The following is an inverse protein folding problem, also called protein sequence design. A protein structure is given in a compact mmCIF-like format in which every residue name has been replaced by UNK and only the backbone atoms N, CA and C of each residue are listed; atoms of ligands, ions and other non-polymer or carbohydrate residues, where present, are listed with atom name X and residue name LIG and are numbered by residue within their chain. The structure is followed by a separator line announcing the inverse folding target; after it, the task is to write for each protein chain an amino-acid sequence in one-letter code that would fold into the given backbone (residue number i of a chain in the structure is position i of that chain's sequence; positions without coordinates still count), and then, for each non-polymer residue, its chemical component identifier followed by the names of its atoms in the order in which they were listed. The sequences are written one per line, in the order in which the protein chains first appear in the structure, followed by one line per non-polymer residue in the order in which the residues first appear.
data_IF_626504761064
#
_entry.id   IF_626504761064
#
_cell.length_a   1.000
_cell.length_b   1.000
_cell.length_c   1.000
_cell.angle_alpha   90.00
_cell.angle_beta   90.00
_cell.angle_gamma   90.00
#
_symmetry.space_group_name_H-M   'P 1'
#
loop_
_entity.id
_entity.type
_entity.pdbx_description
1 polymer ?
#
# COMPACT_ATOMS: atom_id res chain seq x y z
N UNK A 1 -2.63 13.61 -48.07
CA UNK A 1 -2.00 12.28 -47.55
C UNK A 1 -1.01 13.30 -46.57
N UNK A 2 0.22 13.48 -47.11
CA UNK A 2 1.56 13.74 -46.39
C UNK A 2 1.55 14.97 -45.22
N UNK A 3 0.26 15.63 -45.05
CA UNK A 3 -0.13 16.49 -43.63
C UNK A 3 -0.59 15.30 -43.19
N UNK A 4 -1.68 14.57 -43.08
CA UNK A 4 -2.26 13.68 -42.29
C UNK A 4 -1.14 12.96 -41.79
N UNK A 5 -0.44 12.13 -42.65
CA UNK A 5 0.95 11.09 -42.15
C UNK A 5 1.16 12.44 -41.31
N UNK A 6 1.79 13.88 -41.09
CA UNK A 6 2.58 14.89 -40.40
C UNK A 6 1.70 14.92 -39.41
N UNK A 7 0.60 15.24 -39.25
CA UNK A 7 -0.14 15.32 -38.00
C UNK A 7 -0.44 14.07 -36.65
N UNK A 8 -0.37 12.52 -37.22
CA UNK A 8 -0.57 11.69 -37.05
C UNK A 8 1.02 11.41 -36.22
N UNK A 9 1.78 11.95 -37.10
CA UNK A 9 3.30 11.24 -36.32
C UNK A 9 3.35 11.99 -34.83
N UNK A 10 2.60 13.93 -35.54
CA UNK A 10 2.94 14.49 -34.20
C UNK A 10 2.29 13.96 -33.01
N UNK A 11 1.24 13.47 -33.82
CA UNK A 11 0.42 13.23 -32.46
C UNK A 11 0.77 11.74 -31.52
N UNK A 12 1.03 11.15 -32.01
CA UNK A 12 1.68 9.43 -31.42
C UNK A 12 2.91 9.83 -31.14
N UNK A 13 3.83 10.98 -30.83
CA UNK A 13 4.96 11.82 -31.08
C UNK A 13 4.35 12.29 -29.42
N UNK A 14 3.53 12.81 -29.45
CA UNK A 14 3.04 14.09 -28.19
C UNK A 14 2.44 12.79 -27.04
N UNK A 15 1.65 11.48 -27.43
CA UNK A 15 1.22 10.59 -26.74
C UNK A 15 2.43 9.74 -26.07
N UNK A 16 3.42 9.72 -27.12
CA UNK A 16 4.74 8.83 -26.35
C UNK A 16 5.55 9.91 -25.23
N UNK A 17 5.81 10.61 -25.50
CA UNK A 17 6.48 12.02 -24.70
C UNK A 17 5.76 11.94 -23.20
N UNK A 18 4.19 11.62 -23.10
CA UNK A 18 3.15 11.90 -22.32
C UNK A 18 3.63 10.87 -21.40
N UNK A 19 2.97 9.35 -21.93
CA UNK A 19 3.26 7.91 -21.39
C UNK A 19 4.58 8.09 -20.87
N UNK A 20 6.12 8.25 -21.44
CA UNK A 20 7.35 8.30 -20.59
C UNK A 20 7.04 9.03 -19.38
N UNK A 21 6.79 10.62 -19.56
CA UNK A 21 6.79 11.32 -18.55
C UNK A 21 6.14 10.53 -17.62
N UNK A 22 4.97 9.66 -17.56
CA UNK A 22 4.22 8.96 -16.57
C UNK A 22 5.04 8.07 -15.82
N UNK A 23 5.56 6.93 -16.64
CA UNK A 23 6.51 5.92 -16.34
C UNK A 23 7.26 6.28 -15.55
N UNK A 24 8.44 7.28 -16.01
CA UNK A 24 9.47 7.98 -15.62
C UNK A 24 8.74 8.56 -13.38
N UNK A 25 7.86 9.52 -13.84
CA UNK A 25 7.34 9.98 -12.09
C UNK A 25 6.86 8.31 -11.81
N UNK A 26 6.37 7.62 -12.33
CA UNK A 26 6.21 6.09 -11.59
C UNK A 26 7.23 5.46 -10.64
N UNK A 27 8.53 5.34 -11.67
CA UNK A 27 10.02 4.78 -11.56
C UNK A 27 10.41 5.63 -10.38
N UNK A 28 10.47 7.13 -9.86
CA UNK A 28 10.76 7.93 -9.14
C UNK A 28 9.71 7.79 -7.67
N UNK A 29 8.97 7.48 -7.86
CA UNK A 29 7.80 7.24 -6.59
C UNK A 29 8.15 5.92 -6.28
N UNK A 30 8.38 4.86 -7.11
CA UNK A 30 8.24 3.40 -6.67
C UNK A 30 9.92 3.40 -6.14
N UNK A 31 10.83 4.33 -6.89
CA UNK A 31 12.42 4.30 -6.14
C UNK A 31 12.53 4.88 -4.87
N UNK A 32 11.22 6.06 -4.26
CA UNK A 32 11.33 6.64 -3.27
C UNK A 32 10.87 6.11 -2.10
N UNK A 33 9.65 4.73 -2.24
CA UNK A 33 8.95 4.27 -1.65
C UNK A 33 9.72 2.95 -1.02
N UNK A 34 9.87 1.96 -1.96
CA UNK A 34 10.12 0.91 -2.22
C UNK A 34 11.94 0.53 -2.13
N UNK A 35 12.83 1.82 -2.50
CA UNK A 35 13.80 0.99 -2.55
C UNK A 35 14.62 1.82 -1.49
N UNK A 36 14.46 3.06 -1.60
CA UNK A 36 15.40 3.88 -0.85
C UNK A 36 14.70 3.93 0.41
N UNK A 37 13.18 3.30 0.63
CA UNK A 37 12.57 3.10 1.90
C UNK A 37 12.10 4.54 2.78
N UNK A 38 12.15 5.59 1.64
CA UNK A 38 11.58 7.07 2.51
C UNK A 38 10.42 7.90 2.19
N UNK A 39 9.19 6.85 3.15
CA UNK A 39 7.65 7.16 2.37
C UNK A 39 7.86 8.63 2.78
N UNK A 40 8.69 8.98 3.47
CA UNK A 40 8.23 10.87 4.10
C UNK A 40 8.47 11.80 2.99
N UNK A 41 9.81 11.40 1.86
CA UNK A 41 10.19 12.12 0.16
C UNK A 41 9.48 11.22 -0.70
N UNK A 42 8.78 10.06 -0.67
CA UNK A 42 7.51 9.79 -1.26
C UNK A 42 6.26 10.82 -1.48
N UNK A 43 5.73 11.06 -0.08
CA UNK A 43 4.38 11.82 0.50
C UNK A 43 4.72 13.27 -0.30
N UNK A 44 6.48 14.07 0.09
CA UNK A 44 6.16 15.42 -0.62
C UNK A 44 6.85 15.59 -2.00
N UNK A 45 7.08 14.66 -2.65
CA UNK A 45 7.05 14.34 -4.31
C UNK A 45 5.58 14.28 -4.62
N UNK A 46 4.97 13.69 -3.88
CA UNK A 46 2.88 13.84 -4.48
C UNK A 46 2.33 14.61 -4.15
N UNK A 47 2.95 15.49 -2.94
CA UNK A 47 2.49 16.81 -2.52
C UNK A 47 2.85 17.83 -3.88
N UNK A 48 4.01 17.86 -4.05
CA UNK A 48 4.48 18.64 -5.62
C UNK A 48 4.27 18.25 -7.14
N UNK A 49 3.07 16.83 -6.87
CA UNK A 49 2.86 16.57 -8.66
C UNK A 49 1.15 16.75 -7.99
N UNK A 50 0.80 17.19 -6.97
CA UNK A 50 -0.67 17.76 -6.45
C UNK A 50 -0.86 19.04 -6.77
N UNK A 51 -0.10 20.17 -6.53
CA UNK A 51 -0.04 21.69 -6.98
C UNK A 51 0.00 21.86 -8.41
N UNK A 52 0.24 20.78 -9.34
CA UNK A 52 0.45 20.99 -10.71
C UNK A 52 -1.36 20.93 -11.07
N UNK A 53 -1.33 21.73 -12.16
CA UNK A 53 -3.02 21.63 -13.16
C UNK A 53 -2.94 20.03 -13.57
N UNK A 54 -4.25 19.04 -13.52
CA UNK A 54 -4.54 18.22 -13.86
C UNK A 54 -6.31 17.12 -13.74
N UNK A 55 -6.47 16.55 -14.34
CA UNK A 55 -7.81 15.91 -14.46
C UNK A 55 -7.70 15.88 -13.11
N UNK A 56 -9.58 15.79 -12.32
CA UNK A 56 -10.17 15.71 -11.48
C UNK A 56 -10.08 13.76 -11.16
N UNK A 57 -9.96 13.04 -11.57
CA UNK A 57 -9.30 11.63 -12.33
C UNK A 57 -7.86 11.42 -11.37
N UNK A 58 -6.71 12.04 -11.92
CA UNK A 58 -5.62 11.88 -11.48
C UNK A 58 -5.20 12.54 -10.47
N UNK A 59 -6.16 13.77 -9.71
CA UNK A 59 -5.87 14.33 -8.22
C UNK A 59 -6.41 13.31 -7.65
N UNK A 60 -7.60 12.50 -7.11
CA UNK A 60 -8.23 11.57 -6.90
C UNK A 60 -6.72 10.17 -6.77
N UNK A 61 -6.16 9.67 -7.93
CA UNK A 61 -5.04 8.96 -8.22
C UNK A 61 -3.79 9.45 -7.16
N UNK A 62 -3.46 10.50 -7.52
CA UNK A 62 -2.17 10.97 -7.09
C UNK A 62 -2.64 10.71 -5.14
N UNK A 63 -3.90 11.23 -4.71
CA UNK A 63 -4.11 11.44 -3.29
C UNK A 63 -4.10 10.24 -3.05
N UNK A 64 -4.64 9.38 -3.46
CA UNK A 64 -4.41 8.05 -3.05
C UNK A 64 -3.37 7.01 -2.97
N UNK A 65 -2.04 7.18 -4.02
CA UNK A 65 -0.99 7.34 -3.42
C UNK A 65 -0.72 7.89 -2.70
N UNK A 66 -0.74 8.75 -2.60
CA UNK A 66 -0.55 9.99 -1.25
C UNK A 66 -0.48 8.85 -0.03
N UNK A 67 -2.06 8.01 0.14
CA UNK A 67 -1.83 7.59 1.56
C UNK A 67 -1.30 6.39 2.15
N UNK A 68 -0.97 6.17 0.68
CA UNK A 68 -0.25 4.64 0.77
C UNK A 68 1.58 5.17 1.20
N UNK A 69 1.81 6.29 1.01
CA UNK A 69 3.13 6.85 2.10
C UNK A 69 2.45 6.82 2.88
N UNK A 70 1.84 7.84 3.37
CA UNK A 70 1.45 8.03 4.60
C UNK A 70 1.08 7.21 5.87
N UNK A 71 0.44 5.78 5.14
CA UNK A 71 0.13 4.36 5.79
C UNK A 71 1.35 3.86 6.14
N UNK A 72 2.55 3.71 5.43
CA UNK A 72 4.30 3.41 5.84
C UNK A 72 4.71 4.52 6.98
N UNK A 73 3.80 5.79 6.83
CA UNK A 73 4.81 7.08 7.67
C UNK A 73 4.17 6.72 9.36
N UNK A 74 3.01 5.51 9.18
CA UNK A 74 2.43 5.31 10.47
C UNK A 74 1.22 6.46 10.69
N UNK A 75 0.92 7.56 10.04
CA UNK A 75 -0.04 8.05 9.82
C UNK A 75 -1.56 7.65 9.47
N UNK A 76 -1.95 7.12 10.40
CA UNK A 76 -2.95 6.36 10.19
C UNK A 76 -4.25 7.05 10.27
N UNK A 77 -4.34 8.48 11.31
CA UNK A 77 -5.32 8.72 11.33
C UNK A 77 -5.77 10.18 9.66
N UNK A 78 -4.51 10.48 9.52
CA UNK A 78 -4.51 11.41 8.21
C UNK A 78 -5.31 10.45 6.87
N UNK A 79 -4.35 9.36 7.03
CA UNK A 79 -5.35 8.36 6.11
C UNK A 79 -6.56 8.22 5.90
N UNK A 80 -7.31 7.29 7.20
CA UNK A 80 -8.57 7.34 7.55
C UNK A 80 -9.71 8.88 6.83
N UNK A 81 -8.82 9.78 7.47
CA UNK A 81 -9.93 11.19 7.32
C UNK A 81 -9.63 11.53 5.48
N UNK A 82 -8.43 11.37 4.54
CA UNK A 82 -8.76 11.21 3.43
C UNK A 82 -9.28 10.73 2.31
N UNK A 83 -9.53 9.03 3.31
CA UNK A 83 -10.40 8.12 2.45
C UNK A 83 -11.78 8.25 2.68
N UNK A 84 -11.82 8.98 3.81
CA UNK A 84 -13.58 8.92 4.26
C UNK A 84 -14.26 10.07 4.06
N UNK A 85 -13.07 11.15 4.22
CA UNK A 85 -14.00 12.31 4.32
C UNK A 85 -13.90 13.16 2.56
N UNK A 86 -12.72 13.12 2.12
CA UNK A 86 -12.25 13.88 1.44
C UNK A 86 -11.89 13.34 -0.27
N UNK A 87 -11.93 11.68 0.29
CA UNK A 87 -12.21 11.47 -1.52
C UNK A 87 -13.05 11.13 -1.69
N UNK A 88 -13.82 11.61 -2.68
CA UNK A 88 -14.93 11.03 -3.13
C UNK A 88 -14.82 10.43 -5.02
N UNK A 89 -15.81 9.99 -5.30
CA UNK A 89 -15.70 8.72 -6.32
C UNK A 89 -14.42 8.46 -7.32
N UNK A 90 -13.99 7.61 -5.97
CA UNK A 90 -12.73 6.67 -6.41
C UNK A 90 -13.22 5.95 -7.67
N UNK A 91 -12.00 5.90 -9.02
CA UNK A 91 -12.47 4.62 -9.79
C UNK A 91 -12.54 3.60 -9.64
N UNK A 92 -13.23 2.68 -9.92
CA UNK A 92 -13.36 1.49 -9.79
C UNK A 92 -11.74 0.27 -9.39
N UNK A 93 -11.19 0.62 -10.53
CA UNK A 93 -10.01 -0.04 -10.80
C UNK A 93 -8.49 0.46 -9.81
N UNK A 94 -9.13 1.64 -8.88
CA UNK A 94 -8.42 1.94 -7.57
C UNK A 94 -9.11 1.84 -6.36
N UNK A 95 -10.13 1.25 -6.33
CA UNK A 95 -11.11 0.28 -5.08
C UNK A 95 -9.74 -0.33 -4.37
N UNK A 96 -9.15 -1.29 -4.87
CA UNK A 96 -8.53 -2.38 -4.05
C UNK A 96 -7.61 -1.37 -2.82
N UNK A 97 -6.46 -0.40 -3.82
CA UNK A 97 -6.00 0.26 -3.15
C UNK A 97 -6.28 1.53 -1.91
N UNK A 98 -7.69 1.92 -2.30
CA UNK A 98 -8.37 2.47 -1.21
C UNK A 98 -8.96 1.59 -0.12
N UNK A 99 -9.19 0.47 -0.28
CA UNK A 99 -9.69 0.09 0.82
C UNK A 99 -8.76 -0.73 1.62
N UNK A 100 -7.42 -1.62 0.61
CA UNK A 100 -6.24 -1.46 1.50
C UNK A 100 -5.62 -0.76 2.67
N UNK A 101 -5.52 0.80 1.83
CA UNK A 101 -4.92 1.44 3.01
C UNK A 101 -5.99 1.86 4.00
N UNK A 102 -7.28 2.25 3.39
CA UNK A 102 -8.30 2.55 4.76
C UNK A 102 -8.11 1.03 5.94
N UNK A 103 -8.59 -0.39 5.56
CA UNK A 103 -8.86 -1.14 6.43
C UNK A 103 -7.26 -1.67 7.30
N UNK A 104 -6.07 -1.24 6.45
CA UNK A 104 -5.42 -2.00 7.33
C UNK A 104 -4.89 -0.51 8.57
N UNK A 105 -5.04 0.83 7.83
CA UNK A 105 -4.74 1.80 8.55
C UNK A 105 -5.70 1.63 10.37
N UNK A 106 -6.89 1.41 9.46
CA UNK A 106 -8.13 1.02 11.51
C UNK A 106 -7.40 -0.18 11.81
N UNK A 107 -6.75 -1.02 11.32
CA UNK A 107 -6.37 -2.10 12.26
C UNK A 107 -5.27 -1.88 13.05
N UNK A 108 -4.10 -1.29 12.39
CA UNK A 108 -3.09 -0.78 13.17
C UNK A 108 -3.43 0.43 14.22
N UNK A 109 -4.37 1.19 13.97
CA UNK A 109 -4.83 2.36 14.50
C UNK A 109 -5.48 1.53 15.65
N UNK A 110 -6.09 0.20 15.59
CA UNK A 110 -6.61 -0.50 16.77
C UNK A 110 -8.45 -0.38 16.80
N UNK A 111 -9.05 0.59 15.13
CA UNK A 111 -10.38 0.52 15.25
C UNK A 111 -11.15 -0.57 14.35
N UNK A 112 -10.68 -1.90 15.17
CA UNK A 112 -10.62 -3.55 14.89
C UNK A 112 -12.52 -3.50 14.22
N UNK A 113 -13.22 -2.50 14.85
CA UNK A 113 -14.61 -2.85 14.25
C UNK A 113 -14.96 -2.06 13.15
N UNK A 114 -14.67 -0.99 12.84
CA UNK A 114 -14.44 0.10 11.85
C UNK A 114 -13.74 -0.52 10.55
N UNK A 115 -12.74 -1.25 10.74
CA UNK A 115 -12.03 -2.12 9.59
C UNK A 115 -13.19 -3.49 9.38
N UNK A 116 -13.28 -3.92 10.37
CA UNK A 116 -14.21 -5.62 9.61
C UNK A 116 -15.54 -4.80 9.33
N UNK A 117 -16.04 -3.73 9.41
CA UNK A 117 -17.71 -3.06 8.71
C UNK A 117 -16.72 -2.46 7.43
N UNK A 118 -15.81 -1.93 7.41
CA UNK A 118 -15.23 -1.77 5.62
C UNK A 118 -14.83 -3.01 5.16
N UNK A 119 -13.81 -4.09 5.62
CA UNK A 119 -13.77 -5.28 4.96
C UNK A 119 -15.41 -5.83 4.88
N UNK A 120 -16.28 -5.76 5.08
CA UNK A 120 -18.13 -6.49 4.63
C UNK A 120 -17.93 -5.34 3.50
N UNK A 121 -18.22 -4.20 3.28
CA UNK A 121 -17.99 -3.39 2.39
C UNK A 121 -16.84 -3.58 0.84
N UNK A 122 -15.77 -3.78 1.41
CA UNK A 122 -15.39 -4.10 0.25
C UNK A 122 -15.38 -5.53 -0.28
N UNK A 123 -15.73 -6.64 0.39
CA UNK A 123 -16.08 -7.81 0.11
C UNK A 123 -16.36 -8.13 -1.38
N UNK A 124 -17.42 -7.67 -2.05
CA UNK A 124 -17.46 -8.00 -3.88
C UNK A 124 -16.61 -7.36 -4.92
N UNK A 125 -16.46 -6.13 -3.94
CA UNK A 125 -15.13 -5.62 -4.93
C UNK A 125 -13.82 -6.61 -5.05
N UNK A 126 -13.22 -6.98 -3.66
CA UNK A 126 -12.41 -7.83 -3.58
C UNK A 126 -12.06 -9.46 -4.05
N UNK A 127 -13.74 -10.12 -4.42
CA UNK A 127 -13.99 -10.85 -5.04
C UNK A 127 -13.88 -10.68 -6.68
N UNK A 128 -14.27 -9.72 -6.95
CA UNK A 128 -13.96 -9.27 -8.63
C UNK A 128 -12.04 -9.17 -9.25
N UNK A 129 -11.79 -8.65 -7.74
CA UNK A 129 -10.27 -8.16 -8.21
C UNK A 129 -9.33 -9.09 -7.95
N UNK A 130 -9.63 -10.40 -7.44
CA UNK A 130 -8.86 -11.40 -6.61
C UNK A 130 -7.73 -12.07 -7.47
N UNK A 131 -8.78 -12.17 -8.71
CA UNK A 131 -7.92 -12.84 -9.57
C UNK A 131 -6.86 -11.90 -10.33
N UNK A 132 -6.39 -11.00 -10.60
CA UNK A 132 -6.04 -9.84 -10.77
C UNK A 132 -4.31 -10.12 -10.50
N UNK A 133 -3.86 -9.94 -11.07
CA UNK A 133 -2.20 -10.51 -10.34
C UNK A 133 -1.42 -9.38 -9.51
N UNK A 134 -1.90 -8.19 -9.69
CA UNK A 134 -1.58 -6.52 -9.77
C UNK A 134 -1.97 -6.37 -7.83
N UNK A 135 -3.40 -7.03 -7.79
CA UNK A 135 -4.38 -6.90 -6.80
C UNK A 135 -3.88 -7.93 -5.68
N UNK A 136 -3.82 -9.05 -6.24
CA UNK A 136 -4.20 -10.58 -5.38
C UNK A 136 -3.82 -10.33 -4.13
N UNK A 137 -2.06 -10.15 -4.51
CA UNK A 137 -1.28 -9.96 -2.87
C UNK A 137 -1.63 -8.96 -2.15
N UNK A 138 -1.96 -7.89 -2.32
CA UNK A 138 -2.71 -7.13 -1.65
C UNK A 138 -4.26 -7.17 -0.59
N UNK A 139 -4.81 -8.34 -1.52
CA UNK A 139 -6.35 -8.56 -0.92
C UNK A 139 -5.72 -9.99 -0.07
N UNK A 140 -5.05 -10.59 -0.39
CA UNK A 140 -4.59 -11.44 0.53
C UNK A 140 -4.14 -11.05 1.73
N UNK A 141 -2.87 -10.13 1.81
CA UNK A 141 -2.70 -9.16 3.11
C UNK A 141 -3.70 -8.85 3.88
N UNK A 142 -4.67 -8.14 3.11
CA UNK A 142 -5.90 -7.50 3.82
C UNK A 142 -6.78 -8.52 4.72
N UNK A 143 -6.80 -9.35 3.43
CA UNK A 143 -7.41 -11.00 4.35
C UNK A 143 -6.77 -10.92 5.71
N UNK A 144 -5.29 -11.77 5.49
CA UNK A 144 -4.70 -12.38 6.51
C UNK A 144 -4.60 -11.11 7.52
N UNK A 145 -4.49 -10.02 7.10
CA UNK A 145 -4.32 -9.01 8.67
C UNK A 145 -5.87 -9.17 9.32
N UNK A 146 -6.97 -8.87 8.62
CA UNK A 146 -8.09 -8.98 9.42
C UNK A 146 -8.30 -10.47 10.12
N UNK A 147 -7.87 -11.57 9.62
CA UNK A 147 -7.94 -12.87 10.32
C UNK A 147 -6.81 -12.88 11.72
N UNK A 148 -5.81 -12.17 11.69
CA UNK A 148 -4.90 -12.10 12.58
C UNK A 148 -6.03 -11.20 13.91
N UNK A 149 -6.70 -10.18 13.47
CA UNK A 149 -7.05 -9.47 14.15
C UNK A 149 -8.64 -10.37 14.87
N UNK A 150 -8.88 -11.10 14.06
CA UNK A 150 -9.99 -12.12 14.66
C UNK A 150 -9.80 -13.32 14.87
N UNK A 151 -8.47 -13.48 15.39
CA UNK A 151 -7.96 -14.68 16.16
C UNK A 151 -7.35 -15.60 15.38
N UNK A 152 -7.60 -15.70 14.08
CA UNK A 152 -6.87 -16.59 13.12
C UNK A 152 -5.73 -16.34 13.09
N UNK A 153 -4.43 -17.29 12.85
CA UNK A 153 -3.10 -16.71 12.74
C UNK A 153 -1.90 -16.56 11.50
N UNK A 154 -2.76 -17.50 10.55
CA UNK A 154 -2.21 -17.57 9.45
C UNK A 154 -1.10 -17.32 8.90
N UNK A 155 -0.42 -18.38 9.97
CA UNK A 155 0.92 -18.60 10.17
C UNK A 155 1.92 -18.72 8.61
N UNK A 156 1.21 -19.76 7.78
CA UNK A 156 1.61 -20.23 6.75
C UNK A 156 1.48 -19.52 5.89
N UNK A 157 0.66 -18.46 5.67
CA UNK A 157 0.45 -17.83 4.69
C UNK A 157 1.55 -16.31 4.75
N UNK A 158 1.67 -16.17 6.35
CA UNK A 158 2.85 -14.63 6.74
C UNK A 158 4.09 -15.35 6.29
N UNK A 159 4.45 -16.62 6.58
CA UNK A 159 5.83 -16.93 6.21
C UNK A 159 6.03 -17.31 4.72
N UNK A 160 4.62 -17.52 4.13
CA UNK A 160 4.73 -17.35 2.47
C UNK A 160 5.43 -16.21 2.43
N UNK A 161 4.59 -14.62 2.69
CA UNK A 161 5.22 -13.17 1.94
C UNK A 161 5.97 -12.71 2.74
N UNK A 162 6.48 -13.45 3.91
CA UNK A 162 7.99 -12.68 3.85
C UNK A 162 9.17 -13.58 3.07
N UNK A 163 8.84 -14.51 1.92
CA UNK A 163 9.81 -15.13 1.42
C UNK A 163 9.28 -14.59 -0.33
N UNK A 164 8.07 -14.41 -0.40
CA UNK A 164 7.62 -14.06 -1.91
C UNK A 164 7.34 -12.54 -2.07
N UNK A 165 7.18 -11.91 -1.18
CA UNK A 165 6.23 -10.54 -1.07
C UNK A 165 7.11 -9.64 -2.23
N UNK A 166 5.73 -8.95 -2.95
CA UNK A 166 6.71 -7.96 -4.42
C UNK A 166 7.70 -7.18 -3.53
N UNK A 167 7.62 -6.27 -2.36
CA UNK A 167 9.01 -5.66 -1.60
C UNK A 167 8.94 -5.36 -0.30
N UNK A 168 10.37 -4.76 -0.08
CA UNK A 168 10.42 -5.36 1.76
C UNK A 168 9.48 -5.01 2.64
N UNK A 169 9.07 -4.36 2.46
CA UNK A 169 7.89 -3.77 3.51
C UNK A 169 6.79 -4.95 3.36
N UNK A 170 6.11 -5.48 2.27
CA UNK A 170 5.62 -6.36 2.16
C UNK A 170 5.79 -8.09 3.15
N UNK A 171 7.31 -7.64 3.09
CA UNK A 171 8.05 -8.81 3.46
C UNK A 171 8.21 -8.72 5.33
N UNK A 172 8.22 -7.25 5.52
CA UNK A 172 8.59 -6.88 6.27
C UNK A 172 7.12 -7.20 7.55
N UNK A 173 5.68 -7.09 6.39
CA UNK A 173 4.37 -7.42 7.33
C UNK A 173 4.34 -8.97 7.74
N UNK A 174 4.74 -9.66 6.70
CA UNK A 174 4.81 -11.07 7.31
C UNK A 174 5.82 -11.19 8.31
N UNK A 175 6.94 -10.77 8.55
CA UNK A 175 7.87 -11.04 9.80
C UNK A 175 7.48 -10.54 10.79
N UNK A 176 6.68 -9.01 10.67
CA UNK A 176 6.00 -8.13 11.71
C UNK A 176 4.77 -9.58 12.45
N UNK A 177 3.90 -9.96 11.62
CA UNK A 177 3.12 -10.90 12.10
C UNK A 177 3.45 -12.38 13.02
N UNK A 178 4.33 -13.18 11.94
CA UNK A 178 5.10 -14.34 12.54
C UNK A 178 5.76 -13.57 13.86
N UNK A 179 6.70 -12.52 13.99
CA UNK A 179 6.91 -12.42 15.60
C UNK A 179 5.54 -11.69 16.97
N UNK A 180 4.51 -11.50 15.95
CA UNK A 180 3.42 -11.34 17.56
C UNK A 180 3.23 -12.81 17.38
N UNK A 181 2.94 -13.37 16.07
CA UNK A 181 2.47 -15.14 16.61
C UNK A 181 3.29 -15.56 17.53
N UNK A 182 4.58 -15.68 17.24
CA UNK A 182 5.41 -16.28 18.10
C UNK A 182 5.28 -16.00 19.81
N UNK A 183 5.69 -14.76 19.52
CA UNK A 183 5.15 -14.16 21.15
C UNK A 183 4.42 -14.60 21.64
N UNK A 184 2.75 -14.59 21.11
CA UNK A 184 1.64 -15.48 21.75
C UNK A 184 2.22 -16.88 22.03
N UNK A 185 2.96 -17.53 21.53
CA UNK A 185 3.03 -18.83 21.85
C UNK A 185 4.43 -18.88 22.56
N UNK A 186 4.38 -18.14 23.23
CA UNK A 186 5.51 -17.99 24.15
C UNK A 186 6.94 -18.52 23.66
N UNK A 187 7.39 -18.52 22.23
CA UNK A 187 8.72 -18.48 21.59
C UNK A 187 9.25 -17.00 21.20
N UNK A 188 10.06 -16.90 22.04
CA UNK A 188 10.71 -15.70 22.65
C UNK A 188 11.90 -15.38 21.40
N UNK A 189 12.59 -16.41 21.27
CA UNK A 189 13.83 -16.66 20.37
C UNK A 189 13.31 -16.27 18.98
N UNK A 190 12.40 -17.22 18.19
CA UNK A 190 11.75 -16.58 16.99
C UNK A 190 11.01 -15.09 17.15
N UNK A 191 10.25 -15.19 18.04
CA UNK A 191 9.44 -13.87 18.13
C UNK A 191 10.76 -12.40 17.66
N UNK A 192 11.84 -12.43 18.74
CA UNK A 192 13.02 -11.16 18.38
C UNK A 192 14.00 -11.60 17.15
N UNK A 193 13.98 -12.52 16.36
CA UNK A 193 14.70 -12.84 15.34
C UNK A 193 13.58 -11.98 13.95
N UNK A 194 11.91 -12.46 14.23
CA UNK A 194 11.19 -11.93 13.07
C UNK A 194 11.06 -10.59 13.23
N UNK A 195 10.75 -9.87 14.35
CA UNK A 195 11.04 -8.81 14.39
C UNK A 195 11.97 -7.91 14.43
N UNK A 196 13.37 -8.35 14.44
CA UNK A 196 14.64 -7.83 13.99
C UNK A 196 14.78 -7.65 12.30
N UNK A 197 13.88 -8.84 11.65
CA UNK A 197 13.85 -8.64 10.34
C UNK A 197 12.59 -7.64 10.07
N UNK A 198 12.01 -7.88 10.27
CA UNK A 198 11.10 -6.71 10.30
C UNK A 198 11.47 -5.32 10.71
N UNK A 199 12.35 -5.17 11.58
CA UNK A 199 12.75 -3.73 11.00
C UNK A 199 13.64 -3.11 10.52
N UNK A 200 14.63 -4.10 9.83
CA UNK A 200 15.70 -3.85 8.84
C UNK A 200 14.77 -3.98 7.28
N UNK A 201 13.64 -5.10 6.87
CA UNK A 201 12.70 -4.55 5.69
C UNK A 201 12.37 -3.46 5.68
N UNK A 202 11.68 -3.08 6.97
CA UNK A 202 10.46 -2.06 7.31
C UNK A 202 11.17 -0.56 7.40
N UNK A 203 12.65 -0.75 7.49
CA UNK A 203 12.89 0.88 7.61
C UNK A 203 12.52 2.24 7.34
N UNK A 204 12.16 3.10 7.65
CA UNK A 204 11.65 4.20 7.40
C UNK A 204 10.06 4.35 7.89
N UNK A 205 8.93 3.31 7.92
CA UNK A 205 7.90 2.84 8.17
C UNK A 205 7.81 2.66 9.90
N UNK A 206 6.29 2.85 9.94
CA UNK A 206 5.77 2.25 10.98
C UNK A 206 6.05 1.00 11.88
N UNK A 207 6.17 -0.28 10.76
CA UNK A 207 6.86 -1.47 11.07
C UNK A 207 7.82 -1.51 11.91
N UNK A 208 8.87 -0.80 11.31
CA UNK A 208 10.17 -0.41 12.20
C UNK A 208 9.93 -0.40 13.19
N UNK A 209 9.07 1.27 13.34
CA UNK A 209 9.00 1.49 15.18
C UNK A 209 8.30 0.66 15.72
N UNK A 210 7.34 -0.13 15.50
CA UNK A 210 6.51 -1.50 15.73
C UNK A 210 7.21 -2.55 16.06
N UNK A 211 8.07 -3.16 15.48
CA UNK A 211 9.05 -4.11 16.13
C UNK A 211 9.99 -3.72 16.99
N UNK A 212 10.65 -2.82 17.01
CA UNK A 212 11.30 -2.27 17.88
C UNK A 212 10.86 -2.13 19.68
N UNK A 213 9.21 -1.80 19.38
CA UNK A 213 8.68 -1.70 20.96
C UNK A 213 8.38 -3.13 21.26
N UNK A 214 8.42 -4.01 19.94
CA UNK A 214 7.84 -5.43 20.65
C UNK A 214 9.20 -6.65 20.63
N UNK A 215 10.08 -6.33 20.44
CA UNK A 215 11.56 -7.11 20.08
C UNK A 215 11.74 -6.66 21.86
#
# INVERSE_FOLDING_TARGET
MEYVVFFMILFLSAIFLKSKKQIDQINKLNNLLFIKKDPGSYVKALDKILERKQSPKNIIINVLQKTTGLFYMGKFDEVINILTNDLKNVPKNWEPIYYQNLILSLYFKGENQKAHENMKKAKSMFEEFKNNNYYTEMIEIVYAVSDYFNGKKNKDYFSELCKNGANDYRKAMGHYFLGLIFKSENNKGESVAQFNLTAELGKGSFLEELSRKNS
#
